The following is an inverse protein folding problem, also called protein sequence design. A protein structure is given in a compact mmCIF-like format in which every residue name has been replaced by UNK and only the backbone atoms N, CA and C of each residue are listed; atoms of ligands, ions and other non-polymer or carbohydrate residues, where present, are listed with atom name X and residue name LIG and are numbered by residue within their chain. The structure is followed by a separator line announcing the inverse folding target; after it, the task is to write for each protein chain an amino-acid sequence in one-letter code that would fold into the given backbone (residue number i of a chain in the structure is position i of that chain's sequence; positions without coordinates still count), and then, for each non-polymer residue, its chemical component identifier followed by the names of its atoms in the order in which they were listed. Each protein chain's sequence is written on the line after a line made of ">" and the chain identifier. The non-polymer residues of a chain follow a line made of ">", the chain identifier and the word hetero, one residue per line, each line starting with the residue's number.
data_IF_777002307909
#
_entry.id   IF_777002307909
#
_cell.length_a   1.000
_cell.length_b   1.000
_cell.length_c   1.000
_cell.angle_alpha   90.00
_cell.angle_beta   90.00
_cell.angle_gamma   90.00
#
_symmetry.space_group_name_H-M   'P 1'
#
loop_
_entity.id
_entity.type
_entity.pdbx_description
1 polymer ?
#
# COMPACT_ATOMS: atom_id res chain seq x y z
N UNK A 1 -0.05 -1.65 -6.96
CA UNK A 1 -1.43 -1.30 -7.26
C UNK A 1 -1.96 0.15 -7.98
N UNK A 2 -2.63 -0.06 -9.31
CA UNK A 2 -2.55 1.59 -9.31
C UNK A 2 -4.40 0.65 -10.26
N UNK A 3 -5.12 1.37 -10.13
CA UNK A 3 -6.55 1.62 -10.10
C UNK A 3 -7.19 -0.64 -9.57
N UNK A 4 -6.40 -0.53 -8.60
CA UNK A 4 -6.78 -2.07 -7.89
C UNK A 4 -5.98 -3.46 -8.85
N UNK A 5 -5.72 -2.87 -9.61
CA UNK A 5 -4.54 -3.46 -10.96
C UNK A 5 -3.24 -3.56 -10.64
N UNK A 6 -2.17 -5.03 -10.54
CA UNK A 6 -0.85 -4.52 -11.32
C UNK A 6 -0.43 -4.43 -12.02
N UNK A 7 0.44 -3.64 -12.28
CA UNK A 7 0.84 -2.97 -13.65
C UNK A 7 1.42 -3.76 -14.41
N UNK A 8 2.32 -5.16 -13.99
CA UNK A 8 2.83 -6.52 -14.64
C UNK A 8 1.48 -7.51 -15.35
N UNK A 9 -0.03 -7.36 -14.24
CA UNK A 9 -0.66 -8.04 -15.00
C UNK A 9 -1.70 -6.76 -16.22
N UNK A 10 -1.70 -5.38 -15.74
CA UNK A 10 -2.10 -4.75 -16.54
C UNK A 10 -1.76 -4.35 -18.23
N UNK A 11 -0.29 -4.34 -18.18
CA UNK A 11 0.77 -4.03 -18.88
C UNK A 11 1.67 -5.01 -19.48
N UNK A 12 1.59 -6.55 -19.49
CA UNK A 12 2.57 -7.01 -19.28
C UNK A 12 3.62 -7.11 -20.78
N UNK A 13 3.22 -6.71 -21.58
CA UNK A 13 4.55 -6.64 -22.90
C UNK A 13 5.03 -5.25 -22.50
N UNK A 14 4.53 -4.06 -21.86
CA UNK A 14 5.28 -2.58 -21.56
C UNK A 14 6.30 -2.95 -19.90
N UNK A 15 5.94 -3.80 -19.10
CA UNK A 15 6.87 -4.32 -17.93
C UNK A 15 7.58 -4.72 -18.01
N UNK A 16 7.62 -5.50 -19.26
CA UNK A 16 8.81 -6.75 -19.38
C UNK A 16 9.80 -6.12 -20.11
N UNK A 17 10.11 -3.92 -20.50
CA UNK A 17 10.39 -3.82 -20.88
C UNK A 17 10.86 -2.56 -20.01
N UNK A 18 10.80 -2.47 -18.83
CA UNK A 18 10.81 -1.45 -17.77
C UNK A 18 12.31 -2.09 -17.45
N UNK A 19 13.03 -0.86 -17.21
CA UNK A 19 14.02 -0.34 -16.82
C UNK A 19 14.71 -0.67 -14.67
N UNK A 20 13.27 -0.20 -14.87
CA UNK A 20 12.89 -0.55 -13.04
C UNK A 20 11.57 -0.67 -12.92
N UNK A 21 11.58 -1.96 -12.67
CA UNK A 21 10.46 -2.73 -12.34
C UNK A 21 9.51 -2.16 -10.88
N UNK A 22 10.63 -2.02 -10.03
CA UNK A 22 10.04 -0.99 -8.72
C UNK A 22 10.08 0.02 -8.31
N UNK A 23 9.77 1.10 -9.73
CA UNK A 23 9.75 2.57 -10.02
C UNK A 23 8.34 2.68 -8.86
N UNK A 24 8.38 3.98 -7.90
CA UNK A 24 7.42 4.17 -7.48
C UNK A 24 6.26 4.90 -8.66
N UNK A 25 5.02 5.68 -8.65
CA UNK A 25 4.14 6.28 -9.29
C UNK A 25 4.49 7.62 -9.43
N UNK A 26 4.70 8.18 -8.17
CA UNK A 26 5.28 9.68 -8.45
C UNK A 26 6.70 9.82 -8.96
N UNK A 27 7.23 8.76 -9.10
CA UNK A 27 8.39 9.18 -9.33
C UNK A 27 8.61 8.58 -11.04
N UNK A 28 7.86 8.13 -11.59
CA UNK A 28 7.51 7.67 -12.67
C UNK A 28 6.72 8.97 -13.39
N UNK A 29 6.41 9.76 -12.78
CA UNK A 29 5.40 10.74 -13.29
C UNK A 29 6.07 11.91 -13.24
N UNK A 30 7.05 12.50 -11.80
CA UNK A 30 8.07 13.16 -12.60
C UNK A 30 8.98 13.26 -13.39
N UNK A 31 9.37 11.96 -13.50
CA UNK A 31 10.08 11.95 -15.00
C UNK A 31 9.66 12.74 -15.82
N UNK A 32 10.66 13.34 -16.82
CA UNK A 32 9.99 14.34 -17.70
C UNK A 32 9.61 13.84 -19.25
N UNK A 33 10.19 12.40 -19.45
CA UNK A 33 10.11 11.66 -20.90
C UNK A 33 9.71 9.92 -20.48
N UNK A 34 8.41 9.27 -20.20
CA UNK A 34 8.53 7.81 -19.68
C UNK A 34 8.91 7.10 -20.36
N UNK A 35 8.94 7.34 -21.50
CA UNK A 35 10.29 6.54 -22.85
C UNK A 35 11.35 6.23 -22.16
N UNK A 36 11.99 7.18 -21.38
CA UNK A 36 13.35 6.45 -20.52
C UNK A 36 13.51 5.88 -19.66
N UNK A 37 12.41 5.46 -18.93
CA UNK A 37 11.92 4.56 -17.94
C UNK A 37 12.06 2.99 -18.66
N UNK A 38 11.73 2.52 -19.66
CA UNK A 38 11.99 1.27 -20.53
C UNK A 38 13.08 2.05 -21.83
N UNK A 39 13.38 0.13 -21.68
CA UNK A 39 14.36 0.04 -22.63
C UNK A 39 13.85 -0.18 -24.35
N UNK A 40 14.65 0.54 -25.13
CA UNK A 40 13.78 0.72 -26.41
C UNK A 40 15.12 -0.02 -27.40
N UNK A 41 14.30 -0.55 -28.42
CA UNK A 41 13.38 -0.23 -29.04
C UNK A 41 11.44 -1.25 -28.61
N UNK A 42 11.10 -0.15 -28.51
CA UNK A 42 9.84 -0.81 -28.06
C UNK A 42 9.11 -1.75 -28.82
N UNK A 43 8.30 -3.02 -28.52
CA UNK A 43 7.94 -3.55 -30.23
C UNK A 43 5.95 -2.78 -30.17
N UNK A 44 5.20 -2.90 -31.06
CA UNK A 44 4.23 -2.21 -30.74
C UNK A 44 3.02 -2.64 -30.31
N UNK A 45 3.09 -3.63 -29.76
CA UNK A 45 2.20 -4.26 -28.67
C UNK A 45 2.77 -3.09 -27.58
N UNK A 46 3.64 -3.59 -26.76
CA UNK A 46 4.43 -2.16 -25.32
C UNK A 46 4.09 -0.45 -25.73
N UNK A 47 4.24 -0.01 -27.13
CA UNK A 47 3.81 1.04 -27.45
C UNK A 47 2.29 1.43 -27.10
N UNK A 48 1.56 0.77 -27.35
CA UNK A 48 0.14 1.05 -27.96
C UNK A 48 -0.03 0.47 -26.36
N UNK A 49 0.70 -0.19 -25.07
CA UNK A 49 0.11 -0.20 -23.73
C UNK A 49 0.77 1.18 -22.91
N UNK A 50 2.15 1.85 -23.57
CA UNK A 50 2.65 3.13 -23.27
C UNK A 50 1.98 4.22 -23.35
N UNK A 51 1.03 4.02 -24.90
CA UNK A 51 0.02 5.44 -24.97
C UNK A 51 -1.20 5.69 -23.88
N UNK A 52 -1.71 4.36 -23.90
CA UNK A 52 -2.93 3.97 -22.74
C UNK A 52 -2.82 4.14 -21.42
N UNK A 53 -1.70 3.89 -21.12
CA UNK A 53 -0.70 4.06 -19.67
C UNK A 53 -0.50 5.78 -19.70
N UNK A 54 0.30 6.95 -21.18
CA UNK A 54 -0.15 8.08 -20.81
C UNK A 54 -0.97 8.84 -20.55
N UNK A 55 -2.39 8.31 -21.43
CA UNK A 55 -3.74 8.65 -21.07
C UNK A 55 -4.46 8.40 -19.99
N UNK A 56 -3.90 7.36 -19.30
CA UNK A 56 -4.62 7.15 -17.79
C UNK A 56 -3.57 7.89 -16.53
N UNK A 57 -2.12 8.59 -16.99
CA UNK A 57 -1.21 9.35 -16.03
C UNK A 57 -2.41 10.75 -16.41
N UNK A 58 -2.33 11.23 -17.57
CA UNK A 58 -2.99 12.54 -17.47
C UNK A 58 -4.21 13.07 -16.40
N UNK A 59 -4.83 12.28 -16.25
CA UNK A 59 -6.18 12.15 -15.31
C UNK A 59 -5.89 12.47 -14.16
N UNK A 60 -4.35 12.50 -13.74
CA UNK A 60 -4.15 12.02 -12.37
C UNK A 60 -4.03 13.49 -12.05
N UNK A 61 -4.29 14.14 -11.04
CA UNK A 61 -3.95 15.57 -10.02
C UNK A 61 -3.01 14.82 -9.07
N UNK A 62 -1.95 14.72 -8.87
CA UNK A 62 -0.81 14.75 -7.35
C UNK A 62 -1.26 15.61 -6.70
N UNK A 63 -2.26 16.11 -5.50
CA UNK A 63 -2.90 16.81 -4.36
C UNK A 63 -1.36 16.51 -3.67
N UNK A 64 -0.32 17.37 -3.26
CA UNK A 64 0.69 16.93 -2.37
C UNK A 64 0.10 17.71 -1.09
N UNK A 65 -1.07 17.30 -0.26
CA UNK A 65 -1.80 16.89 0.98
C UNK A 65 -0.80 15.48 1.09
N UNK A 66 -1.23 15.51 2.52
CA UNK A 66 -0.33 14.40 2.98
C UNK A 66 -1.66 13.46 3.03
N UNK A 67 -1.34 12.29 2.62
CA UNK A 67 -2.33 10.79 3.14
C UNK A 67 -2.52 10.80 4.54
N UNK A 68 -3.84 11.77 4.92
CA UNK A 68 -4.48 11.43 6.80
C UNK A 68 -4.89 9.95 6.81
N UNK A 69 -4.04 9.08 7.64
CA UNK A 69 -4.38 7.73 7.95
C UNK A 69 -5.47 7.59 8.95
N UNK A 70 -6.52 7.91 9.04
CA UNK A 70 -7.73 7.86 10.36
C UNK A 70 -8.26 6.56 10.80
N UNK A 71 -8.00 6.28 11.96
CA UNK A 71 -8.26 4.85 12.76
C UNK A 71 -10.25 4.74 12.10
N UNK A 72 -10.33 3.48 11.80
CA UNK A 72 -11.50 2.50 11.28
C UNK A 72 -12.66 3.22 12.61
N UNK A 73 -12.22 3.30 14.00
CA UNK A 73 -13.14 3.38 14.68
C UNK A 73 -12.94 5.02 14.77
N UNK A 74 -14.50 5.50 14.49
CA UNK A 74 -14.75 6.99 14.46
C UNK A 74 -13.96 8.17 15.54
N UNK A 75 -13.35 7.83 16.43
CA UNK A 75 -12.81 8.33 17.15
C UNK A 75 -11.10 8.15 17.18
N UNK A 76 -10.67 9.74 17.20
CA UNK A 76 -9.23 10.08 16.19
C UNK A 76 -8.45 9.68 17.87
N UNK A 77 -9.03 8.93 18.60
CA UNK A 77 -7.44 8.35 19.79
C UNK A 77 -6.98 7.18 19.16
N UNK A 78 -5.84 6.62 19.28
CA UNK A 78 -5.55 5.60 19.15
C UNK A 78 -5.89 4.74 20.53
N UNK A 79 -5.82 3.29 20.18
CA UNK A 79 -5.59 2.36 21.42
C UNK A 79 -5.89 0.79 21.10
N UNK A 80 -4.55 0.49 21.65
CA UNK A 80 -4.26 -0.29 21.06
C UNK A 80 -5.04 -1.56 21.24
N UNK A 81 -6.35 -1.61 22.18
CA UNK A 81 -7.45 -3.00 22.56
C UNK A 81 -8.40 -2.64 21.31
N UNK A 82 -8.83 -1.44 21.02
CA UNK A 82 -9.36 -1.60 19.67
C UNK A 82 -8.72 -1.81 18.56
N UNK A 83 -7.36 -1.78 18.27
CA UNK A 83 -7.04 -2.16 17.19
C UNK A 83 -6.61 -3.87 17.17
N UNK A 84 -6.20 -4.15 18.40
CA UNK A 84 -6.25 -5.69 18.46
C UNK A 84 -7.55 -6.09 18.56
N UNK A 85 -8.43 -6.09 19.12
CA UNK A 85 -9.99 -6.20 18.60
C UNK A 85 -10.20 -6.32 17.42
N UNK A 86 -9.95 -5.48 16.17
CA UNK A 86 -10.65 -5.25 14.49
C UNK A 86 -9.78 -5.80 14.15
N UNK A 87 -8.00 -6.43 14.45
CA UNK A 87 -7.58 -7.00 13.70
C UNK A 87 -7.14 -8.36 13.97
N UNK A 88 -7.50 -8.81 15.11
CA UNK A 88 -8.05 -10.90 15.72
C UNK A 88 -8.81 -11.12 15.17
N UNK A 89 -10.27 -10.14 15.15
CA UNK A 89 -11.47 -10.40 14.31
C UNK A 89 -12.26 -11.45 15.36
N UNK A 90 -12.92 -12.39 15.29
CA UNK A 90 -13.32 -13.82 15.38
C UNK A 90 -12.44 -14.87 15.23
N UNK A 91 -11.49 -15.13 16.01
CA UNK A 91 -10.80 -16.20 16.18
C UNK A 91 -11.21 -17.26 16.24
N UNK A 92 -12.06 -18.23 15.57
CA UNK A 92 -12.98 -19.49 16.01
C UNK A 92 -11.80 -20.15 16.56
N UNK A 93 -11.46 -19.75 17.39
CA UNK A 93 -9.95 -20.96 18.84
C UNK A 93 -10.77 -22.22 18.70
N UNK A 94 -10.32 -23.08 18.68
CA UNK A 94 -10.96 -24.66 18.59
C UNK A 94 -11.16 -24.91 19.97
N UNK A 95 -11.83 -25.64 20.61
CA UNK A 95 -12.49 -25.34 22.45
C UNK A 95 -11.39 -26.40 22.94
N UNK A 96 -10.51 -26.74 22.34
CA UNK A 96 -9.07 -27.71 22.81
C UNK A 96 -7.96 -26.53 23.72
N UNK A 97 -8.38 -25.50 23.43
CA UNK A 97 -7.24 -24.06 23.37
C UNK A 97 -7.82 -23.04 24.28
N UNK A 98 -8.61 -23.61 25.00
CA UNK A 98 -8.92 -22.29 26.42
C UNK A 98 -8.37 -23.08 27.73
N UNK A 99 -7.33 -22.60 27.91
CA UNK A 99 -6.58 -22.79 29.12
C UNK A 99 -6.48 -21.52 30.19
N UNK A 100 -7.15 -21.48 31.38
CA UNK A 100 -7.36 -20.32 32.08
C UNK A 100 -5.86 -20.07 32.59
N UNK A 101 -5.15 -19.53 32.33
CA UNK A 101 -3.52 -19.01 33.11
C UNK A 101 -3.28 -18.15 32.01
N UNK A 102 -3.72 -16.80 32.11
CA UNK A 102 -2.61 -16.12 31.31
C UNK A 102 -3.06 -14.61 31.66
N UNK A 103 -3.72 -14.13 33.21
CA UNK A 103 -4.08 -13.09 33.75
C UNK A 103 -2.48 -12.70 34.21
N UNK A 104 -1.71 -12.28 33.69
CA UNK A 104 -0.25 -11.55 33.89
C UNK A 104 -0.94 -10.01 33.79
N UNK A 105 -1.07 -9.55 35.08
CA UNK A 105 -1.57 -8.44 35.37
C UNK A 105 -0.24 -7.01 34.63
N UNK A 106 -0.35 -6.60 33.60
CA UNK A 106 0.34 -5.54 32.81
C UNK A 106 -0.26 -3.92 34.21
N UNK A 107 0.48 -4.34 35.09
CA UNK A 107 0.50 -3.10 36.50
C UNK A 107 1.22 -1.89 34.96
N UNK A 108 0.51 -0.51 35.25
CA UNK A 108 1.33 0.64 34.82
C UNK A 108 2.55 1.26 35.60
N UNK A 109 3.81 0.89 35.37
CA UNK A 109 4.41 1.83 35.92
C UNK A 109 4.42 3.01 36.00
N UNK A 110 4.53 4.04 37.21
CA UNK A 110 4.28 4.85 37.33
C UNK A 110 5.67 5.20 37.25
N UNK A 111 6.25 6.89 36.31
CA UNK A 111 7.82 6.90 36.83
C UNK A 111 7.82 8.44 37.56
N UNK A 112 8.07 7.61 39.15
CA UNK A 112 8.59 8.88 40.47
C UNK A 112 9.75 9.83 39.84
N UNK A 113 9.69 11.05 39.62
CA UNK A 113 10.66 11.96 39.58
C UNK A 113 10.74 12.09 41.09
N UNK A 114 12.03 11.89 41.68
CA UNK A 114 12.90 12.63 42.45
C UNK A 114 14.52 13.12 41.85
#
# INVERSE_FOLDING_TARGET
>A
MWHEQVSSQAYPHLYSFAKKKDISLQKAYLTHDLQELFHLPLPRQALSQLLLLATNLEGINFLDEKDIWTYIWSNGFFSASKAYHHLTGHRQVHQSCTSPTASTSCTRRQKTTV
#
